data_IF_940822004456
#
_entry.id   IF_940822004456
#
_cell.length_a   1.000
_cell.length_b   1.000
_cell.length_c   1.000
_cell.angle_alpha   90.00
_cell.angle_beta   90.00
_cell.angle_gamma   90.00
#
_symmetry.space_group_name_H-M   'P 1'
#
loop_
_entity.id
_entity.type
_entity.pdbx_description
1 polymer ?
#
# COMPACT_ATOMS: atom_id res chain seq x y z
N UNK A 1 20.84 -4.13 28.71
CA UNK A 1 20.62 -4.01 27.54
C UNK A 1 21.64 -3.61 26.59
N UNK A 2 21.46 -5.27 25.34
CA UNK A 2 22.65 -4.66 24.10
C UNK A 2 22.02 -4.63 23.28
N UNK A 3 22.16 -3.70 22.52
CA UNK A 3 21.35 -2.70 21.57
C UNK A 3 21.43 -3.29 20.25
N UNK A 4 20.64 -3.93 19.51
CA UNK A 4 20.50 -4.89 18.37
C UNK A 4 21.10 -6.10 18.37
N UNK A 5 21.14 -6.41 19.85
CA UNK A 5 21.42 -8.06 20.28
C UNK A 5 20.63 -9.06 20.97
N UNK A 6 19.82 -8.01 22.50
CA UNK A 6 19.20 -8.32 23.49
C UNK A 6 19.28 -8.18 24.75
N UNK A 7 18.61 -8.61 25.98
CA UNK A 7 18.77 -7.96 26.85
C UNK A 7 19.40 -9.63 28.10
N UNK A 8 19.68 -8.69 28.95
CA UNK A 8 19.77 -9.62 30.30
C UNK A 8 19.32 -9.05 31.30
N UNK A 9 18.39 -10.13 32.06
CA UNK A 9 17.74 -9.91 33.18
C UNK A 9 17.87 -10.93 34.47
N UNK A 10 17.76 -10.05 35.55
CA UNK A 10 18.27 -11.26 36.55
C UNK A 10 16.11 -11.35 37.27
N UNK A 11 15.57 -12.94 37.51
CA UNK A 11 14.30 -12.88 37.79
C UNK A 11 15.10 -13.83 38.70
N UNK A 12 14.75 -13.31 40.51
CA UNK A 12 15.11 -14.04 41.51
C UNK A 12 16.82 -14.08 41.45
N UNK A 13 16.81 -15.50 42.15
CA UNK A 13 18.52 -15.59 41.98
C UNK A 13 19.29 -16.07 40.59
N UNK A 14 18.09 -15.91 39.34
CA UNK A 14 18.61 -16.39 38.06
C UNK A 14 18.93 -15.74 37.12
N UNK A 15 20.19 -15.29 36.56
CA UNK A 15 20.60 -14.66 34.96
C UNK A 15 20.01 -15.22 33.76
N UNK A 16 19.14 -14.41 33.11
CA UNK A 16 18.63 -14.41 32.01
C UNK A 16 19.43 -13.74 30.97
N UNK A 17 19.28 -14.23 29.92
CA UNK A 17 19.97 -13.81 28.77
C UNK A 17 19.08 -14.19 27.41
N UNK A 18 18.41 -12.88 26.99
CA UNK A 18 17.69 -12.91 25.99
C UNK A 18 17.95 -12.25 24.46
N UNK A 19 18.22 -12.90 23.61
CA UNK A 19 18.59 -11.98 22.20
C UNK A 19 18.89 -13.07 21.17
N UNK A 20 19.86 -12.66 20.32
CA UNK A 20 20.15 -13.31 19.00
C UNK A 20 21.39 -13.92 19.21
N UNK A 21 22.12 -15.21 18.45
CA UNK A 21 22.91 -15.78 18.73
C UNK A 21 24.32 -15.14 18.84
N UNK A 22 24.46 -13.86 17.93
CA UNK A 22 25.51 -13.04 18.09
C UNK A 22 25.78 -12.87 19.97
N UNK A 23 24.95 -12.17 20.91
CA UNK A 23 24.61 -12.17 22.07
C UNK A 23 25.53 -13.41 22.60
N UNK A 24 24.71 -14.42 22.47
CA UNK A 24 25.01 -15.92 22.97
C UNK A 24 26.50 -16.27 22.88
N UNK A 25 26.66 -16.70 21.78
CA UNK A 25 28.10 -16.82 21.25
C UNK A 25 29.19 -15.48 22.26
N UNK A 26 28.39 -14.27 22.44
CA UNK A 26 29.64 -13.10 23.06
C UNK A 26 29.69 -13.86 24.30
N UNK A 27 28.61 -14.42 25.20
CA UNK A 27 28.62 -14.20 26.45
C UNK A 27 29.42 -15.95 26.70
N UNK A 28 29.71 -16.95 26.07
CA UNK A 28 29.89 -18.45 25.88
C UNK A 28 28.77 -19.00 26.59
N UNK A 29 27.72 -19.00 25.56
CA UNK A 29 26.51 -19.93 25.96
C UNK A 29 27.22 -20.87 24.91
N UNK A 30 26.76 -22.31 25.79
CA UNK A 30 26.78 -23.17 25.06
C UNK A 30 25.60 -24.21 24.54
N UNK A 31 25.92 -24.68 23.55
CA UNK A 31 24.44 -26.10 22.74
C UNK A 31 23.60 -25.22 22.06
N UNK A 32 23.93 -23.97 21.18
CA UNK A 32 23.12 -23.34 20.90
C UNK A 32 22.92 -24.31 19.60
N UNK A 33 21.54 -24.30 18.85
CA UNK A 33 21.04 -24.99 18.01
C UNK A 33 21.37 -24.09 16.80
N UNK A 34 21.43 -24.59 15.34
CA UNK A 34 21.42 -23.98 14.26
C UNK A 34 20.24 -24.00 13.62
N UNK A 35 19.26 -22.78 13.41
CA UNK A 35 18.21 -22.82 13.25
C UNK A 35 18.51 -21.58 12.20
N UNK A 36 17.82 -22.00 10.64
CA UNK A 36 17.50 -21.08 9.56
C UNK A 36 16.19 -20.03 10.09
N UNK A 37 16.19 -18.54 10.21
CA UNK A 37 15.17 -17.73 10.09
C UNK A 37 15.52 -16.90 11.37
N UNK A 38 14.47 -15.88 11.41
CA UNK A 38 14.56 -14.77 12.87
C UNK A 38 14.44 -15.63 13.72
N UNK A 39 15.42 -15.71 15.06
CA UNK A 39 15.40 -16.60 15.76
C UNK A 39 16.02 -15.93 17.42
N UNK A 40 15.38 -16.01 18.34
CA UNK A 40 15.22 -15.54 19.42
C UNK A 40 16.02 -16.46 20.81
N UNK A 41 17.02 -16.40 20.99
CA UNK A 41 17.81 -17.57 21.72
C UNK A 41 17.50 -17.23 23.66
N UNK A 42 17.43 -18.03 24.76
CA UNK A 42 16.85 -17.79 25.82
C UNK A 42 17.96 -18.37 26.51
N UNK A 43 18.71 -17.98 27.52
CA UNK A 43 19.70 -19.13 28.12
C UNK A 43 19.63 -18.46 30.05
N UNK A 44 19.98 -19.59 30.22
CA UNK A 44 19.80 -18.90 31.76
C UNK A 44 21.78 -19.61 32.35
N UNK A 45 21.87 -18.90 33.46
CA UNK A 45 23.39 -19.01 33.81
C UNK A 45 24.70 -19.59 33.24
N UNK A 46 24.19 -19.19 31.71
CA UNK A 46 25.14 -19.14 30.59
C UNK A 46 24.75 -20.69 30.10
N UNK A 47 23.88 -21.66 30.44
CA UNK A 47 23.50 -22.73 29.41
C UNK A 47 22.32 -22.78 28.64
N UNK A 48 22.14 -23.12 27.34
CA UNK A 48 20.97 -22.62 27.09
C UNK A 48 19.74 -23.41 27.22
N UNK A 49 18.65 -22.80 27.18
CA UNK A 49 17.34 -23.32 28.17
C UNK A 49 16.20 -23.13 27.02
N UNK A 50 16.36 -22.43 25.76
CA UNK A 50 15.19 -22.46 24.74
C UNK A 50 15.87 -21.57 23.41
N UNK A 51 14.84 -21.61 22.78
CA UNK A 51 14.63 -21.04 21.46
C UNK A 51 12.68 -20.38 21.22
N UNK A 52 12.83 -19.23 20.80
CA UNK A 52 11.53 -18.56 20.00
C UNK A 52 11.88 -18.67 18.79
N UNK A 53 11.39 -19.05 18.01
CA UNK A 53 11.71 -18.87 16.48
C UNK A 53 9.86 -17.77 16.30
N UNK A 54 10.77 -16.90 15.37
CA UNK A 54 9.64 -15.83 14.93
C UNK A 54 9.45 -16.13 13.57
N UNK A 55 8.50 -16.36 12.84
CA UNK A 55 7.82 -16.28 11.51
C UNK A 55 6.64 -15.04 11.37
N UNK A 56 7.14 -14.48 10.31
CA UNK A 56 6.07 -13.49 9.53
C UNK A 56 4.76 -14.31 8.96
N UNK A 57 3.72 -14.00 9.46
CA UNK A 57 2.38 -14.31 8.81
C UNK A 57 2.04 -13.20 7.93
N UNK A 58 1.34 -13.85 6.92
CA UNK A 58 0.27 -13.06 5.68
C UNK A 58 -0.58 -13.04 6.30
N UNK A 59 -1.22 -11.59 6.46
CA UNK A 59 -2.65 -10.97 7.15
C UNK A 59 -3.69 -11.89 6.16
N UNK A 60 -4.20 -12.44 7.14
CA UNK A 60 -5.51 -13.39 6.56
C UNK A 60 -6.69 -12.94 5.49
N UNK A 61 -6.44 -11.15 5.25
CA UNK A 61 -7.42 -10.33 4.40
C UNK A 61 -6.39 -10.09 2.81
N UNK A 62 -5.05 -10.37 3.17
CA UNK A 62 -3.68 -10.26 2.41
C UNK A 62 -4.16 -10.35 0.66
N UNK A 63 -4.44 -11.73 0.82
CA UNK A 63 -4.74 -12.96 -0.58
C UNK A 63 -5.60 -12.25 -1.26
N UNK A 64 -7.05 -11.94 -0.18
CA UNK A 64 -8.04 -11.13 -0.81
C UNK A 64 -8.16 -10.05 -1.25
N UNK A 65 -7.56 -8.98 -1.10
CA UNK A 65 -7.39 -7.71 -0.96
C UNK A 65 -6.62 -7.87 -2.24
N UNK A 66 -5.40 -8.33 -2.80
CA UNK A 66 -4.51 -8.63 -3.59
C UNK A 66 -5.03 -8.86 -4.74
N UNK A 67 -5.72 -9.88 -4.62
CA UNK A 67 -6.83 -10.67 -5.32
C UNK A 67 -8.19 -9.23 -5.86
N UNK A 68 -8.55 -8.53 -5.16
CA UNK A 68 -9.92 -7.36 -5.48
C UNK A 68 -9.23 -6.47 -6.44
N UNK A 69 -7.62 -6.03 -5.91
CA UNK A 69 -6.70 -5.16 -6.64
C UNK A 69 -6.62 -5.84 -7.94
N UNK A 70 -6.37 -6.67 -8.64
CA UNK A 70 -6.36 -7.93 -9.91
C UNK A 70 -7.46 -7.76 -10.74
N UNK A 71 -8.60 -8.16 -9.43
CA UNK A 71 -10.01 -8.12 -10.54
C UNK A 71 -10.16 -6.74 -10.75
N UNK A 72 -9.84 -5.49 -10.04
CA UNK A 72 -10.20 -4.18 -10.24
C UNK A 72 -9.35 -4.03 -12.07
N UNK A 73 -7.95 -4.86 -12.19
CA UNK A 73 -7.69 -4.03 -13.28
C UNK A 73 -5.90 -3.63 -13.09
N UNK A 74 -5.78 -3.98 -11.97
CA UNK A 74 -4.21 -3.72 -11.63
C UNK A 74 -3.21 -5.02 -12.29
N UNK A 75 -2.82 -5.05 -13.39
CA UNK A 75 -1.78 -5.55 -13.58
C UNK A 75 -0.83 -6.79 -14.35
N UNK A 76 0.48 -5.72 -12.55
CA UNK A 76 1.02 -6.48 -11.75
C UNK A 76 0.76 -6.36 -10.47
N UNK A 77 1.46 -6.89 -9.40
CA UNK A 77 1.71 -6.84 -7.89
C UNK A 77 2.98 -6.90 -7.61
N UNK A 78 4.07 -6.06 -7.27
CA UNK A 78 5.47 -6.07 -6.89
C UNK A 78 5.59 -6.18 -5.45
N UNK A 79 6.41 -6.89 -4.68
CA UNK A 79 7.09 -7.06 -3.09
C UNK A 79 7.82 -6.60 -3.76
N UNK A 80 8.51 -5.26 -2.67
CA UNK A 80 9.81 -4.90 -2.75
C UNK A 80 10.18 -4.72 -1.54
N UNK A 81 11.37 -5.47 -0.79
CA UNK A 81 11.65 -5.68 0.71
C UNK A 81 13.05 -6.13 0.98
N UNK A 82 13.43 -5.65 1.96
CA UNK A 82 14.64 -5.92 2.71
C UNK A 82 15.50 -7.05 3.15
N UNK A 83 14.04 -7.87 3.28
CA UNK A 83 14.08 -9.52 3.80
C UNK A 83 14.46 -10.07 3.14
N UNK A 84 15.38 -11.64 3.52
CA UNK A 84 15.46 -12.67 3.42
C UNK A 84 14.84 -13.03 2.40
N UNK A 85 15.33 -13.84 0.85
CA UNK A 85 14.35 -14.32 0.21
C UNK A 85 13.88 -15.37 0.54
N UNK A 86 13.84 -16.57 1.33
CA UNK A 86 13.15 -17.63 1.79
C UNK A 86 11.83 -17.36 2.31
N UNK A 87 11.95 -16.32 3.49
CA UNK A 87 10.53 -16.43 4.38
C UNK A 87 9.56 -14.84 3.19
N UNK A 88 10.46 -14.38 2.04
CA UNK A 88 10.02 -13.51 1.32
C UNK A 88 8.97 -13.87 0.32
N UNK A 89 9.39 -15.04 -0.21
CA UNK A 89 8.96 -15.77 -1.30
C UNK A 89 7.65 -16.56 -0.91
N UNK A 90 7.45 -17.02 0.62
CA UNK A 90 6.57 -17.63 1.09
C UNK A 90 5.42 -16.76 1.21
N UNK A 91 5.71 -15.48 1.95
CA UNK A 91 4.81 -14.55 2.28
C UNK A 91 4.37 -13.83 0.51
N UNK A 92 4.56 -13.48 -0.60
CA UNK A 92 4.78 -13.43 -1.48
C UNK A 92 3.74 -14.27 -2.19
N UNK A 93 3.88 -15.66 -1.94
CA UNK A 93 3.25 -16.75 -2.76
C UNK A 93 2.26 -16.76 -2.02
N UNK A 94 1.67 -16.75 -0.71
CA UNK A 94 0.61 -16.69 0.07
C UNK A 94 -0.22 -15.51 -0.13
N UNK A 95 0.55 -14.59 -0.52
CA UNK A 95 -0.49 -13.39 -0.58
C UNK A 95 -1.13 -13.43 -2.40
N UNK A 96 -0.44 -14.19 -2.94
CA UNK A 96 -0.87 -14.06 -4.52
C UNK A 96 -0.01 -12.60 -5.29
N UNK A 97 1.33 -12.47 -4.73
CA UNK A 97 2.44 -11.24 -5.68
C UNK A 97 2.70 -11.98 -6.95
N UNK A 98 2.92 -11.27 -7.62
CA UNK A 98 3.01 -11.46 -9.12
C UNK A 98 4.98 -11.72 -9.45
N UNK A 99 5.41 -10.28 -8.49
CA UNK A 99 6.86 -10.58 -8.55
C UNK A 99 7.78 -10.63 -7.24
N UNK A 100 8.59 -10.41 -7.03
CA UNK A 100 9.49 -10.49 -5.60
C UNK A 100 10.41 -9.37 -5.61
N UNK A 101 10.81 -8.98 -4.70
CA UNK A 101 12.78 -8.29 -5.08
C UNK A 101 12.81 -8.14 -3.49
N UNK A 102 13.68 -9.07 -2.95
CA UNK A 102 14.14 -9.12 -1.25
C UNK A 102 15.52 -8.66 -1.23
N UNK A 103 16.02 -8.99 -0.16
CA UNK A 103 17.70 -9.04 0.52
C UNK A 103 18.07 -7.08 0.01
N UNK A 104 17.37 -6.17 -0.48
CA UNK A 104 17.72 -4.86 -1.05
C UNK A 104 18.16 -3.34 0.07
N UNK A 105 19.02 -2.95 -0.17
CA UNK A 105 19.27 -1.48 0.74
C UNK A 105 18.13 -1.08 0.58
N UNK A 106 18.40 0.39 1.24
CA UNK A 106 17.20 1.33 1.02
C UNK A 106 17.55 1.93 -0.87
N UNK A 107 18.41 2.33 -0.80
CA UNK A 107 19.44 2.87 -1.47
C UNK A 107 18.71 1.87 -3.38
N UNK A 108 19.07 0.39 -3.10
CA UNK A 108 18.39 -0.33 -4.31
C UNK A 108 17.16 -0.36 -4.50
N UNK A 109 16.09 -0.37 -3.13
CA UNK A 109 14.79 -0.10 -3.28
C UNK A 109 13.94 0.79 -3.90
N UNK A 110 15.00 1.88 -4.19
CA UNK A 110 14.42 3.23 -4.69
C UNK A 110 15.03 3.37 -5.99
N UNK A 111 16.23 3.06 -6.68
CA UNK A 111 16.58 2.34 -7.80
C UNK A 111 15.71 1.26 -8.39
N UNK A 112 15.53 0.46 -7.73
CA UNK A 112 14.70 -0.42 -8.25
C UNK A 112 12.72 0.20 -8.41
N UNK A 113 12.22 0.96 -7.96
CA UNK A 113 11.29 1.35 -8.24
C UNK A 113 11.32 2.33 -9.38
N UNK A 114 12.23 3.46 -9.18
CA UNK A 114 12.75 4.20 -10.46
C UNK A 114 12.96 3.48 -11.55
N UNK A 115 13.72 1.98 -11.72
CA UNK A 115 13.67 1.33 -12.88
C UNK A 115 12.31 0.99 -13.50
N UNK A 116 11.43 0.19 -12.49
CA UNK A 116 9.85 -0.14 -12.92
C UNK A 116 9.32 0.98 -13.12
N UNK A 117 9.05 2.15 -12.68
CA UNK A 117 8.43 3.29 -13.52
C UNK A 117 8.92 3.47 -14.83
N UNK A 118 10.09 3.18 -15.05
CA UNK A 118 10.27 3.71 -16.44
C UNK A 118 10.05 2.92 -17.58
N UNK A 119 9.60 1.38 -16.74
CA UNK A 119 9.51 0.78 -17.96
C UNK A 119 7.79 -0.09 -18.27
N UNK A 120 7.29 1.10 -17.33
CA UNK A 120 5.74 0.55 -17.79
C UNK A 120 5.30 1.43 -19.00
N UNK A 121 4.46 1.38 -19.55
CA UNK A 121 4.22 1.86 -20.81
C UNK A 121 3.12 3.55 -20.35
N UNK A 122 3.40 4.55 -21.09
CA UNK A 122 3.31 5.44 -21.16
C UNK A 122 1.89 6.03 -20.59
N UNK A 123 0.87 4.91 -20.62
CA UNK A 123 -0.19 5.11 -20.14
C UNK A 123 -0.75 4.36 -18.28
N UNK A 124 0.19 3.71 -18.23
CA UNK A 124 0.44 2.77 -17.18
C UNK A 124 0.77 3.95 -15.84
N UNK A 125 0.16 3.47 -14.86
CA UNK A 125 0.22 4.27 -12.94
C UNK A 125 1.05 3.38 -12.14
N UNK A 126 1.81 3.70 -11.49
CA UNK A 126 2.18 3.38 -10.78
C UNK A 126 1.91 3.86 -9.30
N UNK A 127 1.87 2.80 -8.00
CA UNK A 127 1.28 2.93 -7.06
C UNK A 127 2.09 2.19 -6.19
N UNK A 128 2.82 3.13 -5.07
CA UNK A 128 3.30 2.62 -4.09
C UNK A 128 2.85 2.53 -2.88
N UNK A 129 2.67 1.22 -1.88
CA UNK A 129 2.17 1.45 -1.11
C UNK A 129 3.11 1.15 0.60
N UNK A 130 2.91 1.46 1.28
CA UNK A 130 4.55 1.70 2.64
C UNK A 130 3.53 2.01 3.62
N UNK A 131 4.04 1.53 5.09
CA UNK A 131 3.73 1.67 6.44
C UNK A 131 4.47 2.46 6.83
N UNK A 132 5.47 2.75 6.59
CA UNK A 132 6.68 3.61 7.33
C UNK A 132 7.54 4.74 7.33
N UNK A 133 8.13 4.90 8.36
CA UNK A 133 8.81 6.24 8.01
C UNK A 133 10.16 5.94 6.96
N UNK A 134 10.29 4.81 6.76
CA UNK A 134 11.43 4.08 5.75
C UNK A 134 11.21 4.46 4.51
N UNK A 135 9.92 4.63 3.97
CA UNK A 135 9.00 4.35 2.62
C UNK A 135 9.09 6.01 2.38
N UNK A 136 9.57 6.71 2.54
CA UNK A 136 8.90 8.34 2.57
C UNK A 136 9.59 8.98 1.18
N UNK A 137 10.71 8.45 0.56
CA UNK A 137 11.12 8.05 -0.83
C UNK A 137 10.16 8.15 -1.76
N UNK A 138 10.42 6.54 -1.15
CA UNK A 138 9.85 5.74 -2.37
C UNK A 138 8.05 6.39 -2.72
N UNK A 139 7.37 6.65 -1.74
CA UNK A 139 6.18 6.93 -1.58
C UNK A 139 5.89 8.38 -2.56
N UNK A 140 6.58 8.99 -2.50
CA UNK A 140 6.90 10.55 -2.79
C UNK A 140 7.51 10.11 -4.41
N UNK A 141 8.06 9.22 -4.73
CA UNK A 141 8.51 8.80 -6.09
C UNK A 141 7.57 8.46 -7.06
N UNK A 142 6.63 7.35 -6.44
CA UNK A 142 5.87 7.02 -7.33
C UNK A 142 4.56 7.69 -7.45
N UNK A 143 4.03 7.91 -8.64
CA UNK A 143 2.54 8.21 -9.59
C UNK A 143 1.50 8.41 -8.68
N UNK A 144 1.32 7.80 -7.49
CA UNK A 144 0.62 7.49 -6.33
C UNK A 144 1.09 6.72 -5.43
N UNK A 145 1.14 7.48 -4.06
CA UNK A 145 1.94 7.39 -2.98
C UNK A 145 0.33 7.14 -1.79
N UNK A 146 0.61 5.57 -1.25
CA UNK A 146 -0.38 5.29 -0.48
C UNK A 146 0.40 4.88 0.91
N UNK A 147 -0.06 5.72 2.08
CA UNK A 147 0.35 5.25 3.36
C UNK A 147 -0.43 4.37 4.14
N UNK A 148 -0.33 3.38 4.97
CA UNK A 148 -1.14 2.51 5.63
C UNK A 148 -0.88 2.94 6.76
N UNK A 149 -1.97 2.58 7.78
CA UNK A 149 -1.91 2.59 9.43
C UNK A 149 -2.29 3.50 10.05
N UNK A 150 -3.05 3.16 11.61
CA UNK A 150 -3.69 4.54 12.21
C UNK A 150 -2.47 5.06 12.88
N UNK A 151 -1.58 4.99 12.70
CA UNK A 151 -0.34 5.64 13.39
C UNK A 151 0.78 5.41 12.56
N UNK A 152 0.77 5.54 11.70
CA UNK A 152 1.29 5.91 10.60
C UNK A 152 2.19 7.33 11.15
N UNK A 153 3.41 8.08 10.87
CA UNK A 153 3.85 8.95 11.36
C UNK A 153 3.68 9.86 10.43
N UNK A 154 2.73 10.88 11.08
CA UNK A 154 2.66 12.38 10.09
C UNK A 154 3.45 12.29 9.12
N UNK A 155 4.81 12.45 9.09
CA UNK A 155 5.27 12.44 7.92
C UNK A 155 5.26 11.61 6.60
N UNK A 156 4.33 10.33 7.39
CA UNK A 156 4.36 8.98 6.42
C UNK A 156 2.89 9.94 5.08
N UNK A 157 2.05 10.15 6.06
CA UNK A 157 0.72 10.46 5.76
C UNK A 157 0.80 12.52 4.76
N UNK A 158 1.96 12.98 5.21
CA UNK A 158 2.20 14.10 4.62
C UNK A 158 3.22 13.93 3.39
N UNK A 159 3.56 12.63 2.58
CA UNK A 159 4.42 11.84 1.80
C UNK A 159 3.27 11.94 0.73
N UNK A 160 2.66 11.09 1.23
CA UNK A 160 1.52 10.31 0.65
C UNK A 160 0.48 10.85 0.37
N UNK A 161 -0.01 10.89 -1.17
CA UNK A 161 -1.25 11.01 -2.25
C UNK A 161 -2.74 10.46 -1.41
N UNK A 162 -2.52 9.15 -0.81
CA UNK A 162 -3.62 8.60 -0.55
C UNK A 162 -3.05 7.84 1.19
N UNK A 163 -4.11 8.32 2.07
CA UNK A 163 -4.21 7.32 3.35
C UNK A 163 -4.92 6.49 3.78
N UNK A 164 -4.68 5.41 3.93
CA UNK A 164 -5.03 4.14 4.47
C UNK A 164 -5.29 4.17 5.87
N UNK A 165 -6.28 4.83 6.72
CA UNK A 165 -6.60 4.53 8.48
C UNK A 165 -6.29 3.40 8.86
N UNK A 166 -7.13 2.46 7.69
CA UNK A 166 -7.48 0.96 8.68
C UNK A 166 -5.60 0.26 8.25
N UNK A 167 -5.27 -0.59 9.59
CA UNK A 167 -4.48 -1.41 9.59
C UNK A 167 -4.30 -2.92 8.18
N UNK A 168 -4.98 -2.45 7.70
CA UNK A 168 -5.29 -4.08 6.39
C UNK A 168 -5.80 -3.10 5.06
N UNK A 169 -5.07 -4.35 3.99
CA UNK A 169 -4.62 -3.47 2.76
C UNK A 169 -6.53 -3.65 2.04
N UNK A 170 -7.25 -3.97 2.43
CA UNK A 170 -8.57 -4.16 2.46
C UNK A 170 -9.07 -2.55 2.00
N UNK A 171 -8.63 -1.91 2.18
CA UNK A 171 -9.00 -0.66 2.17
C UNK A 171 -8.25 -0.07 0.73
N UNK A 172 -7.44 -0.38 0.64
CA UNK A 172 -6.70 -0.08 -1.43
C UNK A 172 -7.37 -0.65 -2.11
N UNK A 173 -7.97 -1.15 -2.40
CA UNK A 173 -9.39 -2.31 -3.03
C UNK A 173 -10.57 -1.14 -3.05
N UNK A 174 -10.77 -0.84 -2.23
CA UNK A 174 -11.90 0.20 -1.99
C UNK A 174 -11.44 1.19 -2.38
N UNK A 175 -10.13 1.95 -2.90
CA UNK A 175 -10.00 3.08 -2.99
C UNK A 175 -9.57 2.98 -4.31
N UNK A 176 -9.32 1.75 -4.61
CA UNK A 176 -9.10 1.59 -6.53
C UNK A 176 -10.92 1.66 -7.36
N UNK A 177 -11.41 0.89 -6.43
CA UNK A 177 -12.93 1.05 -6.75
C UNK A 177 -13.46 2.70 -6.71
N UNK A 178 -13.00 3.42 -5.52
CA UNK A 178 -14.10 4.70 -5.93
C UNK A 178 -13.58 5.67 -6.95
N UNK A 179 -11.66 5.75 -7.20
CA UNK A 179 -11.35 6.23 -8.31
C UNK A 179 -11.78 5.70 -9.21
N UNK A 180 -11.98 4.37 -9.81
CA UNK A 180 -12.25 4.68 -11.29
C UNK A 180 -14.12 4.59 -11.23
N UNK A 181 -14.45 4.51 -10.41
CA UNK A 181 -16.50 4.89 -10.16
C UNK A 181 -16.08 6.61 -10.64
N UNK A 182 -15.50 7.45 -9.69
CA UNK A 182 -14.97 9.03 -9.20
C UNK A 182 -14.75 9.56 -11.24
N UNK A 183 -13.96 8.70 -11.99
CA UNK A 183 -13.68 8.86 -12.87
C UNK A 183 -14.10 8.62 -13.97
N UNK A 184 -15.18 7.47 -13.90
CA UNK A 184 -16.40 7.03 -14.69
C UNK A 184 -17.50 8.08 -15.19
N UNK A 185 -18.20 8.63 -13.83
CA UNK A 185 -18.89 9.69 -13.46
C UNK A 185 -18.14 11.45 -14.01
N UNK A 186 -16.74 11.46 -13.92
CA UNK A 186 -16.10 12.53 -14.60
C UNK A 186 -15.90 12.62 -15.75
N UNK A 187 -15.93 11.21 -16.93
CA UNK A 187 -15.54 11.03 -18.49
C UNK A 187 -17.27 11.22 -18.45
N UNK A 188 -18.29 10.51 -17.89
CA UNK A 188 -19.82 10.68 -18.34
C UNK A 188 -20.20 12.06 -18.76
N UNK A 189 -19.35 12.92 -17.39
CA UNK A 189 -20.25 14.44 -17.19
C UNK A 189 -19.72 14.91 -18.51
N UNK A 190 -18.38 15.07 -18.90
CA UNK A 190 -17.21 15.21 -19.58
C UNK A 190 -18.20 15.26 -20.83
N UNK A 191 -18.20 14.15 -21.46
CA UNK A 191 -19.09 13.73 -22.48
C UNK A 191 -20.10 14.62 -23.04
N UNK A 192 -20.97 14.35 -22.05
CA UNK A 192 -22.13 14.88 -21.83
C UNK A 192 -22.82 16.34 -22.48
N UNK A 193 -21.42 16.72 -21.62
CA UNK A 193 -20.89 18.44 -21.86
C UNK A 193 -20.51 18.58 -23.38
N UNK A 194 -19.16 17.97 -23.97
CA UNK A 194 -19.39 17.84 -25.19
C UNK A 194 -20.15 17.91 -26.03
N UNK A 195 -20.92 16.81 -25.84
CA UNK A 195 -21.69 16.23 -27.20
C UNK A 195 -22.85 17.58 -27.26
N UNK A 196 -23.28 18.28 -26.21
CA UNK A 196 -24.55 19.16 -26.34
C UNK A 196 -24.13 20.42 -27.01
N UNK A 197 -22.94 20.71 -26.26
CA UNK A 197 -22.14 21.87 -26.70
C UNK A 197 -21.60 21.86 -28.19
N UNK A 198 -21.19 20.99 -28.94
CA UNK A 198 -21.15 20.54 -30.48
C UNK A 198 -22.32 20.69 -30.99
N UNK A 199 -23.83 20.01 -30.32
CA UNK A 199 -24.47 20.35 -31.10
C UNK A 199 -25.42 21.83 -31.20
N UNK A 200 -25.32 22.20 -29.95
CA UNK A 200 -25.44 23.91 -29.89
C UNK A 200 -24.44 24.70 -30.90
N UNK A 201 -22.85 24.18 -31.00
CA UNK A 201 -22.79 25.18 -31.67
C UNK A 201 -23.05 24.83 -33.40
N UNK A 202 -23.00 24.01 -33.81
CA UNK A 202 -23.87 23.34 -35.28
C UNK A 202 -25.05 24.29 -35.53
N UNK A 203 -26.16 23.72 -34.44
CA UNK A 203 -27.15 24.73 -34.76
C UNK A 203 -27.01 26.44 -34.75
N UNK A 204 -26.18 27.18 -33.64
CA UNK A 204 -26.16 28.25 -34.04
C UNK A 204 -25.21 28.98 -35.62
N UNK A 205 -24.59 27.86 -35.79
CA UNK A 205 -24.20 28.22 -37.31
C UNK A 205 -25.07 28.06 -38.90
N UNK A 206 -26.18 27.82 -38.57
CA UNK A 206 -26.91 27.26 -39.32
C UNK A 206 -28.39 28.26 -38.99
N UNK A 207 -27.93 29.24 -38.25
CA UNK A 207 -28.99 30.02 -37.16
C UNK A 207 -29.96 29.84 -36.54
N UNK A 208 -30.36 28.58 -36.03
CA UNK A 208 -31.17 27.86 -35.26
C UNK A 208 -31.12 28.31 -33.65
N UNK A 209 -30.07 28.73 -33.41
CA UNK A 209 -29.65 28.91 -32.19
C UNK A 209 -29.36 30.19 -31.49
N UNK A 210 -30.16 31.10 -30.77
CA UNK A 210 -30.16 31.95 -29.58
C UNK A 210 -29.40 31.90 -28.65
N UNK A 211 -28.64 32.87 -28.45
CA UNK A 211 -27.43 33.19 -27.39
C UNK A 211 -28.51 32.94 -25.69
N UNK A 212 -29.59 33.57 -25.49
CA UNK A 212 -30.38 33.09 -24.78
C UNK A 212 -30.36 31.35 -24.43
N UNK A 213 -31.19 30.69 -25.64
CA UNK A 213 -30.71 29.11 -25.57
C UNK A 213 -29.31 28.67 -25.20
N UNK A 214 -28.57 29.17 -25.69
CA UNK A 214 -27.05 28.37 -25.03
C UNK A 214 -26.92 28.94 -23.30
N UNK A 215 -27.35 30.01 -22.63
CA UNK A 215 -27.60 30.11 -21.21
C UNK A 215 -28.23 29.26 -20.64
N UNK A 216 -29.57 28.97 -21.48
CA UNK A 216 -30.15 28.57 -20.88
C UNK A 216 -29.79 26.89 -20.84
N UNK A 217 -29.34 26.45 -21.56
CA UNK A 217 -28.99 24.99 -21.69
C UNK A 217 -27.79 24.60 -21.17
N UNK A 218 -26.91 25.42 -20.69
CA UNK A 218 -25.81 25.40 -19.70
C UNK A 218 -25.73 25.70 -18.55
N UNK A 219 -26.81 26.19 -18.03
CA UNK A 219 -27.47 26.23 -17.09
C UNK A 219 -28.37 24.83 -16.50
N UNK A 220 -28.92 24.08 -17.64
CA UNK A 220 -29.67 23.02 -17.02
C UNK A 220 -28.83 21.92 -17.12
N UNK A 221 -27.08 21.95 -18.20
CA UNK A 221 -26.33 20.63 -17.78
C UNK A 221 -25.58 20.85 -16.40
N UNK A 222 -25.31 22.71 -15.88
CA UNK A 222 -24.44 22.07 -14.68
C UNK A 222 -25.59 21.41 -13.88
N UNK A 223 -26.73 21.71 -13.46
CA UNK A 223 -27.46 20.79 -12.80
C UNK A 223 -27.33 19.24 -12.68
N UNK A 224 -28.04 19.25 -14.26
CA UNK A 224 -27.51 17.58 -14.56
C UNK A 224 -26.48 16.84 -14.35
N UNK A 225 -24.94 17.75 -14.30
CA UNK A 225 -24.02 17.46 -13.99
C UNK A 225 -23.43 17.32 -12.71
N UNK A 226 -23.93 17.79 -11.92
CA UNK A 226 -23.98 18.23 -10.08
C UNK A 226 -24.56 16.59 -9.89
N UNK A 227 -26.51 16.64 -9.89
CA UNK A 227 -26.73 15.33 -9.69
C UNK A 227 -26.02 14.09 -10.08
N UNK A 228 -25.65 13.93 -11.89
CA UNK A 228 -24.61 12.86 -11.66
C UNK A 228 -23.84 12.52 -10.45
N UNK A 229 -23.18 13.90 -10.65
CA UNK A 229 -22.06 13.39 -9.59
C UNK A 229 -22.17 13.47 -8.06
N UNK A 230 -23.75 13.86 -7.46
CA UNK A 230 -24.25 12.97 -5.99
C UNK A 230 -24.32 11.71 -6.21
N UNK A 231 -24.70 10.55 -7.41
CA UNK A 231 -24.24 9.34 -6.90
C UNK A 231 -23.79 8.79 -6.51
N UNK A 232 -22.16 9.35 -6.76
CA UNK A 232 -20.72 8.69 -5.91
C UNK A 232 -21.06 9.00 -4.18
N UNK A 233 -22.02 9.97 -3.75
CA UNK A 233 -22.26 10.12 -2.32
C UNK A 233 -22.96 9.25 -1.64
N UNK A 234 -23.68 7.74 -2.34
CA UNK A 234 -24.12 7.24 -2.21
C UNK A 234 -23.92 6.09 -2.44
N UNK A 235 -22.58 5.73 -2.96
CA UNK A 235 -21.71 4.47 -3.15
C UNK A 235 -20.70 4.48 -1.67
N UNK A 236 -21.09 4.60 -0.66
CA UNK A 236 -20.07 4.32 0.52
C UNK A 236 -19.78 3.60 0.05
N UNK A 237 -18.29 2.73 0.35
CA UNK A 237 -17.69 1.65 0.72
C UNK A 237 -18.55 0.88 2.30
N UNK A 238 -19.38 -0.11 2.46
CA UNK A 238 -19.69 -0.62 4.22
C UNK A 238 -18.01 -0.45 4.68
N UNK A 239 -17.33 1.03 5.63
CA UNK A 239 -16.85 0.37 6.96
C UNK A 239 -17.22 -0.46 7.75
N UNK A 240 -16.35 -1.35 8.03
CA UNK A 240 -17.02 -2.28 9.39
C UNK A 240 -16.67 -1.95 10.59
N UNK A 241 -17.86 -1.53 10.93
CA UNK A 241 -17.35 -1.07 12.47
C UNK A 241 -17.06 -2.10 13.49
N UNK A 242 -15.82 -0.97 14.32
CA UNK A 242 -14.96 -2.17 14.99
C UNK A 242 -15.62 -2.49 16.12
#
# INVERSE_FOLDING_TARGET
EFPGRGVRARIGDHVLLVGNRKLMVSRGVKGLPDIDGTVVYIACEGEHIGVIELEDTVRPSAADAIKKIKDQGVERTVLITGDAETPTQRIANAAGIDTVHCSLMPEEKQAKLDFMMRTIPTDGTTAYVGDGVSDIEQLKMADVGVAMGTRGSRYSADAANVLITANDLSGLGEAVQVCKSTHGVAMQNLTLLAAIKLVLAVLALIGLAQMWMAVIVDAVLTVLTVFNTTRLLGSKPEIPEE
#
